data_IF_251312269377
#
_entry.id   IF_251312269377
#
_cell.length_a   1.000
_cell.length_b   1.000
_cell.length_c   1.000
_cell.angle_alpha   90.00
_cell.angle_beta   90.00
_cell.angle_gamma   90.00
#
_symmetry.space_group_name_H-M   'P 1'
#
loop_
_entity.id
_entity.type
_entity.pdbx_description
1 polymer ?
#
# COMPACT_ATOMS: atom_id res chain seq x y z
N UNK A 1 -14.27 -4.82 -5.38
CA UNK A 1 -12.81 -4.89 -4.70
C UNK A 1 -11.92 -5.90 -5.91
N UNK A 2 -10.80 -5.45 -6.09
CA UNK A 2 -10.27 -5.46 -7.11
C UNK A 2 -9.15 -7.10 -6.73
N UNK A 3 -9.23 -8.46 -7.25
CA UNK A 3 -8.81 -9.62 -6.76
C UNK A 3 -7.53 -9.51 -6.43
N UNK A 4 -6.90 -8.95 -7.53
CA UNK A 4 -5.02 -8.49 -7.63
C UNK A 4 -4.47 -8.22 -6.34
N UNK A 5 -5.11 -6.48 -6.09
CA UNK A 5 -5.06 -6.03 -4.47
C UNK A 5 -5.03 -7.10 -3.87
N UNK A 6 -6.60 -7.85 -3.63
CA UNK A 6 -6.67 -8.39 -2.14
C UNK A 6 -5.53 -9.88 -2.01
N UNK A 7 -4.82 -9.82 -3.27
CA UNK A 7 -3.97 -10.88 -3.26
C UNK A 7 -2.45 -10.40 -2.70
N UNK A 8 -2.46 -9.67 -3.49
CA UNK A 8 -0.80 -8.65 -3.01
C UNK A 8 -1.27 -8.01 -0.91
N UNK A 9 -2.52 -7.79 -0.58
CA UNK A 9 -2.83 -7.61 0.63
C UNK A 9 -2.40 -8.64 1.86
N UNK A 10 -2.74 -10.07 1.16
CA UNK A 10 -2.22 -11.09 2.01
C UNK A 10 -0.61 -11.53 2.09
N UNK A 11 0.31 -11.09 0.98
CA UNK A 11 1.89 -11.59 1.00
C UNK A 11 2.56 -9.99 1.47
N UNK A 12 1.84 -9.23 2.06
CA UNK A 12 2.88 -8.04 2.78
C UNK A 12 3.19 -8.26 4.15
N UNK A 13 4.35 -8.36 4.49
CA UNK A 13 4.77 -8.68 5.56
C UNK A 13 4.65 -7.82 6.85
N UNK A 14 4.33 -8.11 7.88
CA UNK A 14 4.59 -7.74 9.26
C UNK A 14 5.87 -6.40 10.18
N UNK A 15 6.74 -6.58 8.80
CA UNK A 15 7.97 -5.81 9.20
C UNK A 15 8.07 -4.65 8.59
N UNK A 16 8.94 -3.79 9.26
CA UNK A 16 9.16 -2.40 8.62
C UNK A 16 9.75 -1.96 7.34
N UNK A 17 9.30 -1.26 6.60
CA UNK A 17 9.64 -0.90 5.23
C UNK A 17 8.95 0.40 4.76
N UNK A 18 9.44 0.46 3.23
CA UNK A 18 8.77 1.38 2.80
C UNK A 18 7.71 0.72 1.51
N UNK A 19 6.53 1.39 1.29
CA UNK A 19 5.13 0.85 0.48
C UNK A 19 5.30 1.96 -0.89
N UNK A 20 5.00 1.74 -1.68
CA UNK A 20 4.92 2.51 -2.80
C UNK A 20 3.49 1.66 -4.08
N UNK A 21 2.81 2.74 -4.17
CA UNK A 21 1.55 2.45 -4.40
C UNK A 21 1.59 3.20 -6.12
N UNK A 22 1.27 2.30 -7.08
CA UNK A 22 1.09 2.75 -8.91
C UNK A 22 -0.16 2.76 -9.10
N UNK A 23 -0.25 3.67 -9.84
CA UNK A 23 -1.62 3.78 -10.92
C UNK A 23 -1.29 2.35 -12.27
N UNK A 24 -2.69 2.76 -12.95
CA UNK A 24 -2.60 1.74 -14.40
C UNK A 24 -1.64 1.89 -15.44
N UNK A 25 -0.86 2.95 -15.52
CA UNK A 25 0.28 3.62 -16.21
C UNK A 25 1.69 3.11 -15.64
N UNK A 26 1.09 2.32 -14.58
CA UNK A 26 3.03 1.82 -13.45
C UNK A 26 3.40 3.26 -13.10
N UNK A 27 3.31 4.24 -13.14
CA UNK A 27 3.61 5.86 -12.63
C UNK A 27 3.38 5.42 -10.55
N UNK A 28 4.23 5.66 -9.87
CA UNK A 28 4.48 5.37 -8.69
C UNK A 28 3.58 7.11 -7.98
N UNK A 29 2.43 7.03 -7.23
CA UNK A 29 1.27 8.11 -7.01
C UNK A 29 1.40 8.33 -5.79
N UNK A 30 1.94 7.44 -5.29
CA UNK A 30 1.95 7.06 -3.39
C UNK A 30 3.58 6.67 -3.51
N UNK A 31 4.20 7.08 -1.95
CA UNK A 31 5.43 6.43 -1.31
C UNK A 31 5.14 6.55 0.34
N UNK A 32 5.54 5.42 0.88
CA UNK A 32 4.98 5.92 2.37
C UNK A 32 5.96 4.88 3.18
N UNK A 33 6.51 5.29 4.56
CA UNK A 33 7.37 4.05 5.25
C UNK A 33 6.06 3.53 5.86
N UNK A 34 6.59 2.67 7.06
CA UNK A 34 5.85 1.70 7.97
C UNK A 34 6.78 1.17 8.81
N UNK A 35 6.43 1.34 9.99
CA UNK A 35 6.75 -0.13 11.14
C UNK A 35 6.68 -1.08 10.80
N UNK A 36 4.94 -1.03 10.29
CA UNK A 36 4.22 -2.34 9.96
C UNK A 36 3.82 -2.33 8.80
N UNK A 37 4.21 -2.86 7.75
CA UNK A 37 3.94 -2.90 6.39
C UNK A 37 2.11 -3.46 6.31
N UNK A 38 2.24 -4.11 6.53
CA UNK A 38 0.61 -4.99 6.61
C UNK A 38 -0.20 -4.20 7.50
N UNK A 39 -0.07 -3.72 8.76
CA UNK A 39 -1.22 -2.84 9.24
C UNK A 39 -0.67 -1.77 8.07
N UNK A 40 -0.53 -1.00 8.07
CA UNK A 40 -0.21 0.48 7.28
C UNK A 40 -1.09 0.53 5.94
N UNK A 41 -0.40 -0.74 5.34
CA UNK A 41 -1.34 -0.93 3.72
C UNK A 41 -2.89 -1.27 4.18
N UNK A 42 -3.30 -2.07 4.75
CA UNK A 42 -4.45 -2.86 5.00
C UNK A 42 -5.13 -1.55 5.39
N UNK A 43 -5.02 -0.31 6.08
CA UNK A 43 -5.70 0.78 6.74
C UNK A 43 -6.27 1.60 5.88
N UNK A 44 -5.20 1.54 4.26
CA UNK A 44 -5.83 1.99 3.16
C UNK A 44 -7.53 1.56 2.81
N UNK A 45 -7.70 0.36 2.98
CA UNK A 45 -8.67 -0.50 1.95
C UNK A 45 -9.72 -1.09 3.00
N UNK A 46 -9.36 -1.34 4.35
CA UNK A 46 -10.53 -1.71 5.70
C UNK A 46 -11.40 -0.58 6.07
N UNK A 47 -11.08 0.36 5.61
CA UNK A 47 -12.49 1.50 5.88
C UNK A 47 -12.74 2.65 4.45
N UNK A 48 -13.58 3.10 5.03
CA UNK A 48 -14.31 4.09 3.86
C UNK A 48 -13.42 5.05 4.14
N UNK A 49 -12.54 5.37 3.07
CA UNK A 49 -12.05 6.57 3.32
C UNK A 49 -12.95 7.52 2.90
N UNK A 50 -12.17 8.85 3.00
CA UNK A 50 -12.42 10.56 3.05
C UNK A 50 -11.84 11.05 2.43
N UNK A 51 -12.42 11.95 1.27
CA UNK A 51 -11.56 12.95 0.68
C UNK A 51 -10.81 12.38 -0.37
N UNK A 52 -9.34 12.98 -0.08
CA UNK A 52 -8.84 12.71 -0.96
C UNK A 52 -7.67 11.56 -0.76
N UNK A 53 -8.12 10.57 0.10
CA UNK A 53 -7.50 9.12 0.37
C UNK A 53 -8.39 8.09 -0.13
N UNK A 54 -9.86 8.35 -0.32
CA UNK A 54 -10.20 8.10 -1.39
C UNK A 54 -9.80 7.93 -2.48
N UNK A 55 -9.65 9.09 -3.42
CA UNK A 55 -9.70 9.40 -4.75
C UNK A 55 -8.13 8.66 -4.96
N UNK A 56 -6.89 8.81 -3.96
CA UNK A 56 -5.99 7.85 -4.43
C UNK A 56 -6.08 6.36 -4.61
N UNK A 57 -7.17 5.95 -3.15
CA UNK A 57 -7.50 4.64 -3.43
C UNK A 57 -7.58 3.76 -4.31
N UNK A 58 -8.37 4.59 -5.42
CA UNK A 58 -9.59 4.57 -6.47
C UNK A 58 -8.07 4.91 -7.44
N UNK A 59 -7.43 5.15 -7.35
CA UNK A 59 -6.38 5.20 -8.58
C UNK A 59 -5.05 3.97 -8.32
N UNK A 60 -5.09 3.23 -7.53
CA UNK A 60 -4.39 2.32 -6.99
C UNK A 60 -4.62 0.89 -7.67
N UNK A 61 -3.37 0.85 -8.82
CA UNK A 61 -3.38 -0.52 -9.58
C UNK A 61 -2.49 -1.86 -9.37
N UNK A 62 -1.26 -1.30 -8.38
CA UNK A 62 -0.65 -1.99 -8.25
C UNK A 62 0.32 -1.35 -7.02
N UNK A 63 0.71 -2.37 -6.16
CA UNK A 63 1.46 -2.19 -4.67
C UNK A 63 2.70 -2.73 -4.63
N UNK A 64 3.64 -2.32 -4.66
CA UNK A 64 5.09 -2.34 -4.16
C UNK A 64 5.28 -2.33 -2.95
N UNK A 65 6.67 -3.11 -2.25
CA UNK A 65 6.92 -2.76 -0.89
C UNK A 65 8.47 -3.33 -0.78
N UNK A 66 9.38 -2.76 -0.09
CA UNK A 66 10.52 -3.20 0.64
C UNK A 66 10.67 -3.26 1.63
N UNK A 67 11.10 -4.45 2.10
CA UNK A 67 11.42 -4.44 3.93
C UNK A 67 12.38 -3.82 4.08
N UNK A 68 12.78 -3.24 4.64
CA UNK A 68 13.86 -2.75 5.70
C UNK A 68 13.97 -3.82 6.92
N UNK A 69 15.63 -3.89 7.57
CA UNK A 69 16.09 -4.56 8.28
C UNK A 69 16.20 -2.84 9.11
N UNK A 70 15.97 -2.77 10.80
CA UNK A 70 15.95 -1.91 11.27
C UNK A 70 16.69 -0.61 11.06
N UNK A 71 16.26 1.07 11.37
CA UNK A 71 16.89 1.73 11.55
C UNK A 71 18.85 1.52 12.16
N UNK A 72 19.18 1.83 11.65
CA UNK A 72 20.55 2.01 12.63
C UNK A 72 20.60 2.80 13.19
#
# INVERSE_FOLDING_TARGET
MNDKITSILKTIPTSPGVYQYFDETGEIIYVGKAKNLKRRVSSYFNKEQTGKTRLLVSKIADIRFTVVGSEA
#
